data_IF_981633214374
#
_entry.id   IF_981633214374
#
_cell.length_a   1.000
_cell.length_b   1.000
_cell.length_c   1.000
_cell.angle_alpha   90.00
_cell.angle_beta   90.00
_cell.angle_gamma   90.00
#
_symmetry.space_group_name_H-M   'P 1'
#
loop_
_entity.id
_entity.type
_entity.pdbx_description
1 polymer ?
#
# COMPACT_ATOMS: atom_id res chain seq x y z
N UNK A 1 -24.57 34.37 -29.85
CA UNK A 1 -25.02 34.71 -28.92
C UNK A 1 -23.89 34.31 -27.55
N UNK A 2 -23.71 35.07 -26.50
CA UNK A 2 -22.95 35.33 -25.41
C UNK A 2 -23.81 35.03 -24.03
N UNK A 3 -23.54 33.93 -23.74
CA UNK A 3 -23.58 32.90 -22.48
C UNK A 3 -23.45 34.41 -21.40
N UNK A 4 -24.43 34.97 -20.39
CA UNK A 4 -24.26 35.10 -19.02
C UNK A 4 -23.59 35.01 -18.15
N UNK A 5 -23.16 33.89 -18.08
CA UNK A 5 -22.01 33.68 -16.99
C UNK A 5 -20.62 34.38 -16.79
N UNK A 6 -20.77 35.06 -15.44
CA UNK A 6 -19.72 35.69 -14.97
C UNK A 6 -18.75 34.43 -13.91
N UNK A 7 -17.75 34.11 -15.18
CA UNK A 7 -16.43 33.67 -14.29
C UNK A 7 -15.91 33.96 -12.83
N UNK A 8 -15.86 33.26 -11.59
CA UNK A 8 -15.53 33.67 -10.75
C UNK A 8 -14.08 34.03 -10.47
N UNK A 9 -12.90 33.51 -11.45
CA UNK A 9 -11.60 33.74 -11.23
C UNK A 9 -11.56 34.75 -12.66
N UNK A 10 -12.52 34.42 -13.81
CA UNK A 10 -11.75 35.14 -15.30
C UNK A 10 -13.29 35.58 -15.83
N UNK A 11 -13.72 36.89 -16.15
CA UNK A 11 -14.67 37.69 -16.50
C UNK A 11 -14.67 37.58 -17.59
N UNK A 12 -13.34 37.26 -19.05
CA UNK A 12 -13.58 37.42 -19.73
C UNK A 12 -13.22 35.95 -20.98
N UNK A 13 -14.28 35.01 -20.59
CA UNK A 13 -14.26 33.92 -21.18
C UNK A 13 -15.59 33.74 -21.78
N UNK A 14 -16.14 33.48 -23.17
CA UNK A 14 -17.09 32.87 -24.05
C UNK A 14 -16.94 31.69 -24.02
N UNK A 15 -18.83 31.29 -23.55
CA UNK A 15 -18.91 30.37 -23.43
C UNK A 15 -18.49 28.82 -24.91
N UNK A 16 -18.45 27.86 -24.07
CA UNK A 16 -17.57 26.58 -25.67
C UNK A 16 -19.21 26.69 -26.82
N UNK A 17 -20.43 27.20 -26.20
CA UNK A 17 -20.95 27.10 -27.13
C UNK A 17 -22.11 28.29 -27.36
N UNK A 18 -22.43 28.67 -28.38
CA UNK A 18 -23.34 29.75 -28.62
C UNK A 18 -24.98 29.33 -28.03
N UNK A 19 -25.27 29.97 -26.92
CA UNK A 19 -26.53 29.88 -26.39
C UNK A 19 -27.48 28.98 -27.40
N UNK A 20 -28.05 28.51 -27.01
CA UNK A 20 -29.22 27.53 -28.27
C UNK A 20 -30.20 29.17 -28.67
N UNK A 21 -30.57 29.20 -29.81
CA UNK A 21 -31.49 30.41 -30.10
C UNK A 21 -32.44 30.40 -28.77
N UNK A 22 -32.56 31.18 -28.47
CA UNK A 22 -34.13 31.19 -28.09
C UNK A 22 -33.49 31.53 -26.24
N UNK A 23 -32.52 31.05 -25.74
CA UNK A 23 -31.38 31.63 -24.35
C UNK A 23 -30.79 32.00 -24.15
N UNK A 24 -30.70 32.88 -22.90
CA UNK A 24 -29.54 33.19 -22.46
C UNK A 24 -28.38 32.84 -21.83
N UNK A 25 -29.08 31.46 -21.36
CA UNK A 25 -28.13 30.68 -20.63
C UNK A 25 -27.64 29.24 -21.47
N UNK A 26 -25.92 29.70 -21.46
CA UNK A 26 -25.45 28.07 -21.92
C UNK A 26 -25.57 26.84 -21.06
N UNK A 27 -25.95 25.67 -22.03
CA UNK A 27 -26.25 24.24 -21.23
C UNK A 27 -25.40 23.77 -20.18
N UNK A 28 -24.18 24.35 -20.00
CA UNK A 28 -22.91 23.99 -19.28
C UNK A 28 -23.01 25.04 -17.42
N UNK A 29 -23.77 26.10 -17.81
CA UNK A 29 -23.67 27.06 -16.40
C UNK A 29 -25.18 27.51 -16.17
N UNK A 30 -26.10 26.73 -16.68
CA UNK A 30 -26.95 26.66 -15.99
C UNK A 30 -27.27 25.57 -14.75
N UNK A 31 -27.51 26.06 -13.04
CA UNK A 31 -27.18 24.61 -12.38
C UNK A 31 -28.34 24.18 -12.10
N UNK A 32 -28.97 23.21 -13.11
CA UNK A 32 -29.26 22.01 -13.13
C UNK A 32 -28.75 21.25 -13.02
N UNK A 33 -28.59 20.12 -12.63
CA UNK A 33 -27.99 18.91 -12.73
C UNK A 33 -28.70 18.01 -13.77
N UNK A 34 -28.18 16.40 -13.99
CA UNK A 34 -28.64 15.45 -14.70
C UNK A 34 -28.66 15.62 -15.85
N UNK A 35 -27.86 16.53 -16.79
CA UNK A 35 -27.94 16.75 -18.05
C UNK A 35 -27.09 15.57 -18.76
N UNK A 36 -27.27 15.19 -20.23
CA UNK A 36 -27.69 14.04 -20.74
C UNK A 36 -26.33 14.38 -22.01
N UNK A 37 -24.85 14.01 -22.10
CA UNK A 37 -23.86 14.51 -22.35
C UNK A 37 -23.18 13.03 -23.00
N UNK A 38 -23.84 12.27 -23.13
CA UNK A 38 -23.72 10.72 -23.17
C UNK A 38 -22.80 10.41 -24.88
N UNK A 39 -21.51 10.33 -25.19
CA UNK A 39 -20.57 9.94 -25.81
C UNK A 39 -20.54 10.90 -27.02
N UNK A 40 -21.07 12.32 -26.18
CA UNK A 40 -20.59 14.20 -26.67
C UNK A 40 -18.68 14.27 -27.18
N UNK A 41 -18.58 14.79 -27.84
CA UNK A 41 -17.52 15.45 -27.82
C UNK A 41 -17.48 16.73 -27.46
N UNK A 42 -16.45 16.66 -26.48
CA UNK A 42 -15.95 18.27 -25.62
C UNK A 42 -14.51 18.50 -25.27
N UNK A 43 -13.89 17.69 -26.75
CA UNK A 43 -12.27 17.95 -26.27
C UNK A 43 -12.15 18.76 -26.83
N UNK A 44 -10.82 19.33 -25.76
CA UNK A 44 -10.32 20.94 -25.80
C UNK A 44 -11.36 21.68 -25.43
N UNK A 45 -12.50 21.87 -25.39
CA UNK A 45 -13.53 22.85 -24.29
C UNK A 45 -13.11 23.40 -23.33
N UNK A 46 -13.29 24.82 -22.88
CA UNK A 46 -13.58 25.40 -21.95
C UNK A 46 -14.53 25.46 -21.23
N UNK A 47 -14.57 24.40 -20.19
CA UNK A 47 -15.58 23.91 -19.20
C UNK A 47 -15.39 24.63 -17.69
N UNK A 48 -14.21 25.21 -17.68
CA UNK A 48 -14.22 26.07 -16.32
C UNK A 48 -15.38 26.17 -15.79
N UNK A 49 -15.12 25.97 -14.32
CA UNK A 49 -16.97 26.36 -13.58
C UNK A 49 -18.43 25.98 -14.20
N UNK A 50 -18.25 25.12 -15.29
CA UNK A 50 -19.24 24.28 -15.35
C UNK A 50 -20.09 23.51 -14.26
N UNK A 51 -21.31 23.30 -14.57
CA UNK A 51 -22.53 22.52 -13.35
C UNK A 51 -22.88 21.57 -14.55
N UNK A 52 -21.89 20.40 -14.01
CA UNK A 52 -22.49 19.16 -14.82
C UNK A 52 -23.08 18.15 -13.37
N UNK A 53 -23.21 18.93 -12.00
CA UNK A 53 -23.32 17.79 -11.30
C UNK A 53 -24.59 16.62 -11.55
N UNK A 54 -24.51 15.31 -11.16
CA UNK A 54 -25.02 14.47 -11.64
C UNK A 54 -25.62 14.49 -13.01
N UNK A 55 -24.61 14.82 -13.92
CA UNK A 55 -24.69 14.47 -15.54
C UNK A 55 -24.44 13.24 -16.11
N UNK A 56 -25.30 13.11 -17.02
CA UNK A 56 -24.56 11.31 -17.91
C UNK A 56 -23.41 11.58 -18.52
N UNK A 57 -22.01 11.50 -18.68
CA UNK A 57 -21.03 12.07 -19.24
C UNK A 57 -20.55 10.46 -19.49
N UNK A 58 -21.22 9.07 -19.58
CA UNK A 58 -20.87 8.13 -19.97
C UNK A 58 -20.58 8.22 -21.64
N UNK A 59 -19.17 7.95 -21.78
CA UNK A 59 -18.28 7.73 -22.85
C UNK A 59 -17.86 8.97 -23.57
N UNK A 60 -18.12 10.19 -22.65
CA UNK A 60 -17.68 11.15 -22.95
C UNK A 60 -16.41 11.33 -23.52
N UNK A 61 -15.83 12.49 -24.54
CA UNK A 61 -14.72 12.64 -25.30
C UNK A 61 -14.41 13.91 -24.47
N UNK A 62 -13.81 14.18 -23.30
CA UNK A 62 -12.86 15.68 -22.49
C UNK A 62 -11.84 15.65 -23.02
N UNK A 63 -11.17 14.71 -23.77
CA UNK A 63 -9.48 14.89 -24.27
C UNK A 63 -9.35 16.64 -23.79
N UNK A 64 -8.27 16.66 -23.15
CA UNK A 64 -7.44 18.74 -23.61
C UNK A 64 -8.30 19.53 -22.90
N UNK A 65 -9.85 19.05 -22.49
CA UNK A 65 -10.40 20.23 -22.11
C UNK A 65 -10.42 20.51 -20.08
N UNK A 66 -10.71 22.07 -20.77
CA UNK A 66 -10.40 22.64 -18.97
C UNK A 66 -11.19 22.72 -18.26
N UNK A 67 -11.85 21.83 -17.51
CA UNK A 67 -12.41 21.46 -16.63
C UNK A 67 -12.20 21.99 -14.47
N UNK A 68 -11.32 22.88 -14.33
CA UNK A 68 -11.13 23.98 -13.60
C UNK A 68 -12.23 24.22 -12.84
N UNK A 69 -12.22 23.88 -11.40
CA UNK A 69 -13.87 24.13 -10.71
C UNK A 69 -14.87 24.17 -11.12
N UNK A 70 -14.97 23.03 -12.01
CA UNK A 70 -16.29 22.30 -12.76
C UNK A 70 -16.99 22.12 -11.54
N UNK A 71 -18.02 21.87 -11.50
CA UNK A 71 -18.62 20.50 -10.52
C UNK A 71 -19.25 19.60 -11.50
N UNK A 72 -18.50 18.58 -11.32
CA UNK A 72 -18.77 16.93 -11.52
C UNK A 72 -19.76 15.69 -10.42
N UNK A 73 -19.68 16.65 -9.29
CA UNK A 73 -20.27 16.03 -8.42
C UNK A 73 -21.18 14.90 -8.61
N UNK A 74 -21.53 13.45 -8.21
CA UNK A 74 -22.27 12.52 -8.12
C UNK A 74 -22.51 12.21 -10.61
N UNK A 75 -21.56 12.76 -11.13
CA UNK A 75 -21.20 12.65 -12.40
C UNK A 75 -21.40 11.32 -12.69
N UNK A 76 -21.93 10.44 -14.03
CA UNK A 76 -21.68 9.37 -14.40
C UNK A 76 -20.57 9.65 -15.58
N UNK A 77 -19.45 9.70 -15.57
CA UNK A 77 -17.81 9.47 -16.05
C UNK A 77 -17.24 7.99 -16.63
N UNK A 78 -18.41 6.95 -16.67
CA UNK A 78 -17.69 5.23 -16.81
C UNK A 78 -17.67 5.56 -18.42
N UNK A 79 -15.99 5.34 -18.86
CA UNK A 79 -15.47 5.06 -19.94
C UNK A 79 -15.07 6.54 -20.75
N UNK A 80 -15.68 7.75 -19.69
CA UNK A 80 -15.12 8.93 -20.30
C UNK A 80 -13.61 8.81 -20.65
N UNK A 81 -13.04 9.91 -21.78
CA UNK A 81 -11.89 9.80 -22.12
C UNK A 81 -11.77 11.19 -21.26
N UNK A 82 -10.85 11.38 -20.21
CA UNK A 82 -10.18 13.19 -19.81
C UNK A 82 -9.17 12.90 -19.94
N UNK A 83 -8.64 12.09 -20.89
CA UNK A 83 -6.80 11.71 -21.16
C UNK A 83 -6.37 13.64 -20.90
N UNK A 84 -5.46 14.05 -20.58
CA UNK A 84 -5.00 15.63 -20.41
C UNK A 84 -5.98 16.55 -20.21
N UNK A 85 -6.75 16.35 -19.36
CA UNK A 85 -7.94 17.33 -18.88
C UNK A 85 -7.39 17.99 -17.69
N UNK A 86 -7.39 19.15 -17.75
CA UNK A 86 -7.41 20.21 -16.34
C UNK A 86 -8.81 20.48 -15.71
N UNK A 87 -8.91 19.55 -14.27
CA UNK A 87 -9.49 19.42 -13.43
C UNK A 87 -9.11 19.99 -12.11
N UNK A 88 -8.16 20.92 -12.33
CA UNK A 88 -7.64 21.72 -10.91
C UNK A 88 -8.60 22.05 -10.30
N UNK A 89 -8.90 21.91 -8.65
CA UNK A 89 -9.77 22.38 -7.67
C UNK A 89 -11.46 21.86 -8.26
N UNK A 90 -11.54 20.66 -9.50
CA UNK A 90 -12.75 20.13 -9.73
C UNK A 90 -13.60 19.73 -8.63
N UNK A 91 -14.77 19.75 -8.62
CA UNK A 91 -15.60 18.78 -7.40
C UNK A 91 -15.79 17.34 -8.46
N UNK A 92 -15.17 16.07 -7.86
CA UNK A 92 -16.17 15.04 -8.33
C UNK A 92 -16.54 13.97 -7.25
N UNK A 93 -16.84 14.28 -6.25
CA UNK A 93 -17.35 13.85 -5.42
C UNK A 93 -18.66 13.20 -5.76
N UNK A 94 -18.48 11.81 -5.30
CA UNK A 94 -19.28 10.86 -5.68
C UNK A 94 -19.71 10.52 -7.02
N UNK A 95 -18.92 10.92 -7.72
CA UNK A 95 -18.78 10.87 -9.46
C UNK A 95 -18.22 9.18 -9.50
N UNK A 96 -18.79 8.42 -10.98
CA UNK A 96 -18.49 7.20 -11.32
C UNK A 96 -17.52 7.36 -12.37
N UNK A 97 -16.21 7.24 -12.33
CA UNK A 97 -15.24 6.78 -13.41
C UNK A 97 -14.27 6.12 -14.11
N UNK A 98 -15.78 4.83 -13.45
CA UNK A 98 -15.32 3.76 -13.63
C UNK A 98 -14.40 3.28 -15.07
N UNK A 99 -13.68 2.41 -15.48
CA UNK A 99 -13.32 2.22 -16.94
C UNK A 99 -13.30 3.98 -17.94
N UNK A 100 -12.38 4.97 -16.70
CA UNK A 100 -12.40 6.25 -17.67
C UNK A 100 -11.06 5.93 -17.87
N UNK A 101 -10.73 7.13 -18.75
CA UNK A 101 -9.19 7.40 -19.09
C UNK A 101 -8.78 8.76 -18.52
N UNK A 102 -8.13 8.78 -17.36
CA UNK A 102 -7.95 9.92 -16.92
C UNK A 102 -5.96 10.37 -17.27
N UNK A 103 -5.30 9.54 -17.53
CA UNK A 103 -4.09 9.63 -18.04
C UNK A 103 -3.45 11.45 -18.12
N UNK A 104 -2.34 11.47 -18.04
CA UNK A 104 -1.96 12.99 -17.91
C UNK A 104 -2.71 13.78 -16.83
N UNK A 105 -4.37 13.61 -17.22
CA UNK A 105 -5.14 14.95 -16.45
C UNK A 105 -4.45 15.62 -15.32
N UNK A 106 -4.77 17.06 -14.93
CA UNK A 106 -4.34 17.20 -13.45
C UNK A 106 -5.54 17.80 -12.77
N UNK A 107 -5.92 16.88 -11.70
CA UNK A 107 -6.81 17.10 -10.63
C UNK A 107 -5.96 17.36 -9.45
N UNK A 108 -5.28 18.37 -9.40
CA UNK A 108 -4.82 18.75 -8.47
C UNK A 108 -5.52 19.84 -7.38
N UNK A 109 -5.51 19.52 -6.28
CA UNK A 109 -6.77 19.86 -5.11
C UNK A 109 -7.89 20.12 -5.07
N UNK A 110 -8.85 18.34 -6.51
CA UNK A 110 -9.80 18.34 -6.59
C UNK A 110 -10.44 17.58 -5.74
N UNK A 111 -11.79 17.61 -5.26
CA UNK A 111 -12.35 16.76 -4.21
C UNK A 111 -13.09 15.26 -4.88
N UNK A 112 -12.20 14.07 -4.73
CA UNK A 112 -12.71 12.99 -5.15
C UNK A 112 -13.17 12.19 -4.38
N UNK A 113 -14.18 12.38 -3.13
CA UNK A 113 -14.90 12.16 -1.93
C UNK A 113 -15.86 10.85 -2.60
N UNK A 114 -15.60 9.74 -2.41
CA UNK A 114 -16.56 8.41 -2.36
C UNK A 114 -16.64 8.21 -3.83
N UNK A 115 -15.57 9.08 -4.91
CA UNK A 115 -15.84 8.75 -6.27
C UNK A 115 -15.37 7.26 -6.52
N UNK A 116 -16.01 6.73 -7.82
CA UNK A 116 -15.59 4.87 -7.92
C UNK A 116 -14.74 4.98 -9.41
N UNK A 117 -13.36 5.01 -8.57
CA UNK A 117 -12.52 4.88 -10.10
C UNK A 117 -12.47 3.64 -10.46
N UNK A 118 -13.12 2.41 -10.25
CA UNK A 118 -12.65 1.10 -10.30
C UNK A 118 -12.54 0.84 -11.94
N UNK A 119 -10.89 0.43 -11.94
CA UNK A 119 -10.39 0.03 -13.11
C UNK A 119 -9.96 1.56 -13.93
N UNK A 120 -9.96 2.66 -14.07
CA UNK A 120 -9.60 3.95 -14.17
C UNK A 120 -8.54 4.05 -14.38
N UNK A 121 -7.65 4.47 -15.71
CA UNK A 121 -6.29 4.89 -16.17
C UNK A 121 -5.64 6.12 -15.68
N UNK A 122 -4.81 6.10 -14.29
CA UNK A 122 -4.48 7.59 -13.88
C UNK A 122 -3.16 7.62 -13.87
N UNK A 123 -2.78 6.96 -15.42
CA UNK A 123 -1.44 6.92 -15.52
C UNK A 123 -0.77 8.74 -15.45
N UNK A 124 0.16 8.76 -15.25
CA UNK A 124 0.99 10.25 -15.24
C UNK A 124 0.02 11.68 -14.85
N UNK A 125 -1.30 10.91 -13.94
CA UNK A 125 -2.51 12.20 -13.97
C UNK A 125 -1.77 12.63 -12.04
N UNK A 126 -1.77 14.08 -12.17
CA UNK A 126 -0.91 15.30 -11.16
C UNK A 126 -2.24 14.83 -10.02
N UNK A 127 -2.29 14.20 -9.09
CA UNK A 127 -3.52 14.61 -7.69
C UNK A 127 -3.01 15.50 -6.50
N UNK A 128 -2.18 16.17 -6.68
CA UNK A 128 -1.42 16.52 -5.92
C UNK A 128 -2.58 17.97 -4.83
N UNK A 129 -2.30 17.33 -3.49
CA UNK A 129 -3.05 18.02 -2.35
C UNK A 129 -4.46 17.97 -2.67
N UNK A 130 -5.01 16.65 -3.63
CA UNK A 130 -6.38 16.13 -4.10
C UNK A 130 -7.04 15.56 -2.78
N UNK A 131 -8.10 15.16 -2.70
CA UNK A 131 -8.94 14.28 -1.46
C UNK A 131 -9.71 12.94 -2.34
N UNK A 132 -9.37 11.83 -1.64
CA UNK A 132 -9.73 10.72 -2.04
C UNK A 132 -9.98 9.77 -0.89
N UNK A 133 -11.10 10.85 0.24
CA UNK A 133 -11.67 10.16 0.92
C UNK A 133 -12.65 8.78 0.69
N UNK A 134 -12.89 7.91 1.08
CA UNK A 134 -13.32 6.94 0.44
C UNK A 134 -13.91 6.48 -0.61
N UNK A 135 -12.39 7.17 -1.78
CA UNK A 135 -12.45 6.48 -2.89
C UNK A 135 -12.24 4.88 -3.36
N UNK A 136 -13.00 4.79 -4.53
CA UNK A 136 -12.79 3.19 -4.57
C UNK A 136 -12.14 3.08 -6.21
N UNK A 137 -10.72 2.94 -5.98
CA UNK A 137 -9.81 2.76 -6.68
C UNK A 137 -8.73 1.37 -7.38
N UNK A 138 -10.16 0.13 -6.76
CA UNK A 138 -9.66 -1.45 -7.04
C UNK A 138 -9.29 -1.53 -8.80
N UNK A 139 -8.35 -2.18 -8.80
CA UNK A 139 -7.81 -2.47 -10.31
C UNK A 139 -7.37 -0.81 -11.16
N UNK A 140 -7.36 0.14 -10.70
CA UNK A 140 -6.73 1.07 -11.28
C UNK A 140 -5.05 1.36 -11.94
N UNK A 141 -5.18 1.97 -13.19
CA UNK A 141 -3.44 2.35 -13.35
C UNK A 141 -3.25 3.34 -12.70
N UNK A 142 -2.11 3.18 -12.12
CA UNK A 142 -1.29 4.33 -11.20
C UNK A 142 -0.11 5.00 -11.94
N UNK A 143 0.23 4.61 -12.88
CA UNK A 143 1.85 4.20 -13.18
C UNK A 143 2.21 5.85 -13.40
N UNK A 144 3.20 6.26 -12.36
CA UNK A 144 3.90 7.62 -12.11
C UNK A 144 2.98 8.60 -12.23
N UNK A 145 1.65 8.04 -11.31
CA UNK A 145 0.79 9.25 -10.73
C UNK A 145 1.45 10.18 -9.41
N UNK A 146 1.01 11.42 -9.41
CA UNK A 146 1.27 11.95 -8.72
C UNK A 146 0.38 12.47 -7.36
N UNK A 147 0.51 11.26 -6.25
CA UNK A 147 -1.02 11.74 -5.06
C UNK A 147 0.09 12.16 -3.68
N UNK A 148 1.00 13.34 -4.14
CA UNK A 148 1.31 14.03 -2.77
C UNK A 148 0.60 14.81 -2.40
N UNK A 149 0.70 14.88 -0.94
CA UNK A 149 -0.46 15.50 0.13
C UNK A 149 -1.44 15.26 -0.13
N UNK A 150 -2.30 14.12 -0.76
CA UNK A 150 -3.33 13.44 -0.98
C UNK A 150 -4.04 13.08 0.69
N UNK A 151 -5.48 13.43 0.81
CA UNK A 151 -6.04 12.51 2.00
C UNK A 151 -6.44 11.10 1.52
N UNK A 152 -6.09 10.04 1.88
CA UNK A 152 -6.46 8.82 1.79
C UNK A 152 -7.58 7.78 2.70
N UNK A 153 -8.13 8.76 3.52
CA UNK A 153 -8.69 8.28 4.55
C UNK A 153 -10.37 7.03 3.78
N UNK A 154 -9.63 6.12 4.18
CA UNK A 154 -10.55 4.52 3.59
C UNK A 154 -10.95 4.35 2.24
N UNK A 155 -9.53 4.94 1.99
CA UNK A 155 -9.78 4.68 -0.13
C UNK A 155 -8.86 3.18 0.03
N UNK A 156 -9.51 2.61 -1.22
CA UNK A 156 -9.65 1.21 -1.61
C UNK A 156 -8.46 0.82 -2.64
N UNK A 157 -7.32 0.96 -2.31
CA UNK A 157 -6.19 0.92 -3.30
C UNK A 157 -5.94 -1.15 -4.33
N UNK A 158 -7.36 -1.86 -3.92
CA UNK A 158 -6.89 -3.26 -4.32
C UNK A 158 -6.73 -3.61 -5.38
N UNK A 159 -5.69 -4.26 -6.12
CA UNK A 159 -5.25 -4.73 -7.48
C UNK A 159 -4.91 -3.40 -8.32
N UNK A 160 -5.06 -2.00 -7.50
CA UNK A 160 -3.73 -1.11 -8.24
C UNK A 160 -2.10 -1.53 -8.75
N UNK A 161 -2.30 -0.63 -9.76
CA UNK A 161 -0.71 -0.91 -9.74
C UNK A 161 0.09 0.43 -9.37
N UNK A 162 0.66 0.34 -9.20
CA UNK A 162 1.69 1.55 -7.88
C UNK A 162 2.71 1.94 -8.67
N UNK A 163 3.05 1.25 -9.39
CA UNK A 163 4.72 1.25 -10.14
C UNK A 163 4.79 2.80 -10.33
N UNK A 164 6.03 3.94 -9.96
CA UNK A 164 6.20 4.50 -10.19
C UNK A 164 5.50 6.13 -9.29
N UNK A 165 4.53 5.64 -8.86
CA UNK A 165 3.71 6.46 -7.73
C UNK A 165 4.63 7.41 -6.97
N UNK A 166 3.74 8.64 -7.14
CA UNK A 166 5.03 9.17 -5.22
C UNK A 166 3.61 9.48 -4.11
N UNK A 167 3.62 9.39 -3.58
CA UNK A 167 2.69 9.48 -2.12
C UNK A 167 3.27 10.42 -1.44
N UNK A 168 4.05 11.38 -1.43
CA UNK A 168 5.01 11.78 -0.21
C UNK A 168 4.01 12.98 0.45
N UNK A 169 4.30 13.00 1.93
CA UNK A 169 3.55 13.83 2.54
C UNK A 169 1.82 13.23 2.27
N UNK A 170 1.32 11.96 1.62
CA UNK A 170 0.15 12.02 1.73
C UNK A 170 -0.46 11.43 2.92
N UNK A 171 -1.79 11.88 3.89
CA UNK A 171 -2.42 11.37 4.95
C UNK A 171 -3.41 10.49 4.84
N UNK A 172 -3.83 10.35 6.34
CA UNK A 172 -4.65 9.11 6.56
C UNK A 172 -4.66 7.58 6.18
N UNK A 173 -3.47 7.19 6.17
CA UNK A 173 -2.69 5.65 5.34
C UNK A 173 -3.45 4.79 6.29
N UNK A 174 -3.89 5.18 7.32
CA UNK A 174 -4.64 3.97 8.82
C UNK A 174 -5.71 3.33 8.34
N UNK A 175 -6.79 3.72 7.51
CA UNK A 175 -7.96 3.05 7.17
C UNK A 175 -7.39 2.90 5.45
N UNK A 176 -6.47 3.11 4.74
CA UNK A 176 -6.55 3.09 3.35
C UNK A 176 -6.53 1.39 3.31
N UNK A 177 -6.81 0.93 2.12
CA UNK A 177 -7.11 -0.68 2.02
C UNK A 177 -5.70 -0.81 0.55
N UNK A 178 -4.45 -1.51 1.07
CA UNK A 178 -4.14 -1.91 0.13
C UNK A 178 -3.84 -3.38 0.21
N UNK A 179 -3.35 -4.24 -1.04
CA UNK A 179 -2.81 -5.80 -1.23
C UNK A 179 -1.49 -5.95 -0.67
N UNK A 180 -1.79 -7.34 0.21
CA UNK A 180 -0.68 -7.40 0.99
C UNK A 180 0.35 -8.01 -0.13
N UNK A 181 0.36 -8.42 -1.79
CA UNK A 181 1.15 -8.95 -2.27
C UNK A 181 0.67 -7.96 -3.36
N UNK A 182 1.17 -7.22 -4.43
CA UNK A 182 1.14 -5.93 -5.24
C UNK A 182 1.32 -6.66 -6.39
N UNK A 183 0.35 -5.83 -7.53
CA UNK A 183 -0.17 -6.88 -8.47
C UNK A 183 1.16 -6.99 -9.82
N UNK A 184 2.44 -5.99 -9.28
CA UNK A 184 3.39 -6.47 -10.31
C UNK A 184 4.17 -7.84 -9.61
N UNK A 185 3.95 -8.24 -8.53
CA UNK A 185 4.72 -9.21 -8.29
C UNK A 185 3.67 -10.25 -8.62
N UNK A 186 2.39 -10.40 -8.74
CA UNK A 186 1.00 -11.61 -9.06
C UNK A 186 1.57 -11.51 -10.54
N UNK A 187 1.93 -10.54 -11.45
CA UNK A 187 2.12 -10.53 -12.84
C UNK A 187 3.26 -11.07 -13.00
N UNK A 188 4.88 -11.02 -12.44
CA UNK A 188 6.04 -11.35 -12.26
C UNK A 188 5.32 -13.07 -12.29
N UNK A 189 4.80 -13.50 -11.21
CA UNK A 189 4.34 -15.07 -11.32
C UNK A 189 3.95 -15.51 -12.23
N UNK A 190 3.10 -14.97 -12.72
CA UNK A 190 1.75 -15.62 -13.65
C UNK A 190 3.37 -15.80 -15.26
N UNK A 191 3.75 -14.35 -15.55
CA UNK A 191 5.32 -14.30 -16.40
C UNK A 191 5.99 -15.30 -16.56
N UNK A 192 6.21 -15.83 -15.59
CA UNK A 192 7.05 -16.92 -15.06
C UNK A 192 6.91 -18.29 -15.36
N UNK A 193 5.17 -18.66 -15.10
CA UNK A 193 4.60 -19.39 -15.70
C UNK A 193 4.62 -19.90 -17.15
N UNK A 194 4.22 -18.74 -17.94
CA UNK A 194 4.19 -18.71 -19.49
C UNK A 194 5.35 -18.44 -19.84
N UNK A 195 6.88 -18.90 -19.48
CA UNK A 195 8.29 -19.08 -19.74
C UNK A 195 8.69 -17.61 -20.02
N UNK A 196 7.73 -16.34 -20.08
CA UNK A 196 8.58 -15.16 -20.25
C UNK A 196 9.34 -14.63 -19.15
N UNK A 197 10.65 -15.00 -19.44
CA UNK A 197 11.21 -14.80 -18.04
C UNK A 197 12.14 -13.57 -17.67
N UNK A 198 12.52 -12.73 -19.09
CA UNK A 198 12.52 -11.00 -19.24
C UNK A 198 11.71 -10.51 -18.38
N UNK A 199 10.39 -10.32 -18.95
CA UNK A 199 9.46 -9.36 -18.39
C UNK A 199 9.03 -9.98 -17.07
N UNK A 200 9.02 -11.18 -16.61
CA UNK A 200 8.96 -11.34 -15.34
C UNK A 200 9.81 -10.50 -14.51
N UNK A 201 11.25 -10.66 -14.66
CA UNK A 201 12.11 -9.59 -14.51
C UNK A 201 12.06 -8.59 -14.08
N UNK A 202 11.18 -8.08 -15.18
CA UNK A 202 11.01 -6.36 -15.02
C UNK A 202 9.93 -6.17 -14.21
N UNK A 203 9.26 -7.08 -14.20
CA UNK A 203 7.61 -7.11 -13.09
C UNK A 203 8.19 -7.23 -11.89
N UNK A 204 9.14 -7.95 -11.80
CA UNK A 204 9.47 -8.06 -10.10
C UNK A 204 10.46 -7.00 -9.66
N UNK A 205 11.11 -6.47 -10.66
CA UNK A 205 11.70 -4.93 -10.21
C UNK A 205 10.78 -3.76 -9.81
N UNK A 206 9.70 -3.80 -10.82
CA UNK A 206 8.62 -2.92 -10.54
C UNK A 206 7.98 -2.97 -9.18
N UNK A 207 7.78 -4.42 -8.89
CA UNK A 207 7.50 -5.23 -7.28
C UNK A 207 7.99 -4.45 -6.25
N UNK A 208 9.47 -4.45 -6.78
CA UNK A 208 10.49 -4.17 -5.38
C UNK A 208 10.13 -2.92 -5.45
N UNK A 209 10.24 -1.88 -6.34
CA UNK A 209 10.08 -0.54 -6.13
C UNK A 209 8.36 0.01 -5.47
N UNK A 210 7.06 -0.52 -5.42
CA UNK A 210 6.20 -0.56 -5.05
C UNK A 210 6.54 -0.91 -3.57
N UNK A 211 7.03 -2.15 -2.74
CA UNK A 211 7.46 -2.83 -1.67
C UNK A 211 8.26 -1.65 -0.85
N UNK A 212 8.71 -0.76 -1.60
CA UNK A 212 9.83 -0.17 -1.13
C UNK A 212 9.21 1.26 -0.46
N UNK A 213 8.34 1.90 -1.72
CA UNK A 213 7.09 2.90 -1.60
C UNK A 213 6.39 2.84 -0.42
N UNK A 214 5.58 1.83 -0.29
CA UNK A 214 4.76 1.44 0.75
C UNK A 214 4.99 1.44 2.26
N UNK A 215 6.53 0.50 2.15
CA UNK A 215 7.35 0.13 3.18
C UNK A 215 7.86 1.24 3.88
N UNK A 216 8.37 2.72 3.02
CA UNK A 216 8.70 4.40 3.06
C UNK A 216 7.65 4.69 3.93
N UNK A 217 6.31 5.00 3.33
CA UNK A 217 5.09 5.77 3.40
C UNK A 217 4.57 5.06 4.86
N UNK A 218 4.23 3.53 5.00
CA UNK A 218 3.66 3.16 6.54
C UNK A 218 4.31 3.65 7.34
N UNK A 219 5.80 3.48 6.93
CA UNK A 219 7.11 3.50 8.20
C UNK A 219 6.85 4.98 8.92
N UNK A 220 6.88 6.16 8.04
CA UNK A 220 6.79 7.59 8.39
C UNK A 220 5.42 7.86 8.64
N UNK A 221 4.72 7.06 8.66
CA UNK A 221 3.22 7.36 9.72
C UNK A 221 3.38 6.59 10.78
N UNK A 222 4.40 5.31 11.13
CA UNK A 222 4.31 4.96 12.23
C UNK A 222 3.25 3.73 12.81
N UNK A 223 3.09 3.07 10.94
CA UNK A 223 2.23 2.11 10.68
C UNK A 223 3.13 0.62 10.49
N UNK A 224 3.63 0.29 11.39
CA UNK A 224 4.74 -0.41 11.97
C UNK A 224 4.42 -1.91 11.04
N UNK A 225 3.12 -2.55 11.44
CA UNK A 225 2.72 -3.90 10.71
C UNK A 225 2.48 -3.71 9.12
N UNK A 226 1.85 -3.17 8.54
CA UNK A 226 1.86 -2.85 7.20
C UNK A 226 3.20 -2.52 6.48
N UNK A 227 4.61 -1.76 7.31
CA UNK A 227 5.96 -1.46 7.01
C UNK A 227 6.12 -2.75 6.72
N UNK A 228 6.12 -3.75 7.92
CA UNK A 228 6.61 -5.14 7.63
C UNK A 228 6.35 -5.94 6.94
N UNK A 229 4.98 -6.00 6.47
CA UNK A 229 4.48 -6.70 5.67
C UNK A 229 4.86 -6.39 4.25
N UNK A 230 5.41 -5.06 3.60
CA UNK A 230 5.67 -4.81 2.57
C UNK A 230 7.23 -5.10 2.68
N UNK A 231 8.16 -5.45 3.86
CA UNK A 231 9.27 -5.51 3.64
C UNK A 231 9.37 -7.01 3.44
N UNK A 232 8.64 -7.92 4.22
CA UNK A 232 8.46 -9.26 3.96
C UNK A 232 8.44 -9.50 1.81
N UNK A 233 7.49 -9.25 1.69
CA UNK A 233 7.01 -8.90 -0.16
C UNK A 233 8.26 -8.13 -0.37
N UNK A 234 9.62 -7.16 -0.15
CA UNK A 234 10.35 -6.93 -1.08
C UNK A 234 11.59 -7.68 -1.21
N UNK A 235 11.60 -9.12 0.01
CA UNK A 235 12.54 -9.79 0.36
C UNK A 235 12.30 -11.15 -0.49
N UNK A 236 10.94 -11.21 -0.77
CA UNK A 236 10.59 -12.40 -1.05
C UNK A 236 10.43 -11.89 -2.55
N UNK A 237 9.76 -10.84 -3.29
CA UNK A 237 10.71 -10.88 -4.51
C UNK A 237 11.85 -10.81 -5.05
N UNK A 238 12.99 -10.26 -4.29
CA UNK A 238 14.19 -10.31 -4.76
C UNK A 238 15.05 -11.72 -4.38
N UNK A 239 13.97 -12.75 -3.90
CA UNK A 239 14.60 -13.87 -4.10
C UNK A 239 14.00 -14.93 -5.28
N UNK A 240 12.65 -14.13 -5.80
CA UNK A 240 12.30 -14.52 -7.22
C UNK A 240 13.56 -14.28 -7.96
N UNK A 241 13.90 -12.80 -8.31
CA UNK A 241 14.72 -12.55 -9.24
C UNK A 241 15.95 -13.21 -9.09
N UNK A 242 16.65 -13.17 -7.65
CA UNK A 242 17.97 -14.36 -7.91
C UNK A 242 17.70 -15.77 -8.96
N UNK A 243 16.77 -16.59 -8.23
CA UNK A 243 16.42 -17.75 -8.99
C UNK A 243 16.44 -17.67 -10.85
N UNK A 244 15.61 -16.19 -11.48
CA UNK A 244 15.63 -15.68 -12.16
C UNK A 244 17.23 -15.60 -13.19
N UNK A 245 17.64 -15.18 -12.14
CA UNK A 245 19.21 -14.93 -12.70
C UNK A 245 20.00 -15.78 -14.16
N UNK A 246 19.82 -16.62 -13.50
CA UNK A 246 20.36 -17.75 -14.58
C UNK A 246 19.50 -18.00 -15.54
N UNK A 247 18.28 -17.60 -16.18
CA UNK A 247 17.56 -18.07 -17.08
C UNK A 247 17.44 -16.89 -17.64
N UNK A 248 17.87 -15.72 -17.42
CA UNK A 248 17.78 -14.45 -17.78
C UNK A 248 19.79 -13.82 -18.21
N UNK A 249 19.92 -13.94 -19.08
CA UNK A 249 21.30 -13.18 -19.33
C UNK A 249 21.47 -12.02 -19.37
N UNK A 250 21.89 -10.61 -18.31
CA UNK A 250 22.04 -9.35 -18.66
C UNK A 250 21.69 -8.47 -17.39
N UNK A 251 21.69 -7.45 -17.73
CA UNK A 251 21.60 -6.28 -16.57
C UNK A 251 20.76 -5.89 -15.54
N UNK A 252 19.63 -6.85 -15.54
CA UNK A 252 18.20 -7.19 -15.36
C UNK A 252 18.61 -7.34 -13.01
N UNK A 253 20.01 -7.93 -13.03
CA UNK A 253 20.43 -8.64 -11.88
C UNK A 253 21.18 -7.68 -11.43
N UNK A 254 22.19 -6.88 -11.96
CA UNK A 254 23.14 -6.53 -11.74
C UNK A 254 23.42 -5.45 -10.38
N UNK A 255 21.96 -4.67 -9.71
CA UNK A 255 21.76 -4.01 -8.82
C UNK A 255 21.52 -4.24 -7.78
N UNK A 256 20.87 -5.83 -7.44
CA UNK A 256 21.13 -6.42 -6.23
C UNK A 256 21.72 -7.54 -5.85
N UNK A 257 22.93 -7.68 -6.47
CA UNK A 257 23.57 -8.59 -5.61
C UNK A 257 24.93 -8.19 -5.34
N UNK A 258 24.58 -8.14 -3.45
CA UNK A 258 25.51 -7.51 -2.88
C UNK A 258 26.96 -8.21 -3.26
N UNK A 259 28.12 -7.24 -2.66
CA UNK A 259 29.36 -7.49 -2.98
C UNK A 259 29.80 -8.88 -2.88
N UNK A 260 29.20 -9.47 -1.93
CA UNK A 260 29.66 -10.86 -1.11
C UNK A 260 28.81 -12.02 -1.91
N UNK A 261 28.26 -11.79 -3.02
CA UNK A 261 27.99 -12.23 -4.52
C UNK A 261 28.85 -12.59 -5.84
N UNK A 262 29.18 -11.39 -5.62
CA UNK A 262 30.70 -11.51 -6.40
C UNK A 262 31.63 -12.21 -6.70
N UNK A 263 31.94 -12.93 -4.91
CA UNK A 263 32.76 -13.20 -4.97
C UNK A 263 32.83 -15.63 -4.58
N UNK A 264 31.24 -15.67 -5.30
CA UNK A 264 30.66 -16.78 -5.44
C UNK A 264 30.58 -17.40 -3.73
N UNK A 265 30.12 -16.63 -2.86
CA UNK A 265 29.64 -17.48 -1.93
C UNK A 265 27.76 -16.94 -1.46
N UNK A 266 26.93 -17.78 -2.42
CA UNK A 266 25.80 -17.59 -2.42
C UNK A 266 24.71 -17.63 -1.34
N UNK A 267 25.55 -18.68 -0.49
CA UNK A 267 25.03 -19.21 0.74
C UNK A 267 24.99 -18.27 2.13
N UNK A 268 25.60 -16.99 2.03
CA UNK A 268 25.30 -15.88 2.84
C UNK A 268 24.29 -14.65 2.50
N UNK A 269 23.95 -14.52 1.38
CA UNK A 269 23.13 -13.67 0.85
C UNK A 269 21.58 -14.27 1.29
N UNK A 270 21.22 -16.08 0.83
CA UNK A 270 20.53 -16.56 1.24
C UNK A 270 20.27 -16.53 3.31
N UNK A 271 21.41 -16.47 3.82
CA UNK A 271 21.07 -16.29 4.78
C UNK A 271 21.05 -14.57 5.39
N UNK A 272 21.80 -14.13 4.79
CA UNK A 272 21.39 -12.85 5.15
C UNK A 272 19.68 -12.31 5.04
N UNK A 273 19.37 -12.76 3.68
CA UNK A 273 17.72 -12.67 3.54
C UNK A 273 16.75 -13.23 4.45
N UNK A 274 17.44 -14.58 4.80
CA UNK A 274 16.28 -15.24 5.60
C UNK A 274 16.61 -15.20 6.90
N UNK A 275 18.15 -14.83 7.49
CA UNK A 275 17.79 -14.01 8.55
C UNK A 275 17.87 -12.76 9.11
N UNK A 276 17.57 -11.53 8.50
CA UNK A 276 16.79 -10.67 8.06
C UNK A 276 14.94 -10.65 8.04
N UNK A 277 14.90 -11.52 7.49
CA UNK A 277 13.65 -12.05 6.94
C UNK A 277 13.26 -12.57 8.97
N UNK A 278 13.53 -13.69 9.29
CA UNK A 278 13.23 -13.87 10.38
C UNK A 278 13.68 -13.06 11.51
N UNK A 279 14.52 -12.42 11.67
CA UNK A 279 15.06 -10.92 12.11
C UNK A 279 13.37 -10.00 12.47
N UNK A 280 13.27 -9.46 11.17
CA UNK A 280 12.03 -9.21 10.65
C UNK A 280 10.61 -9.58 11.13
N UNK A 281 10.51 -10.84 11.17
CA UNK A 281 9.53 -11.58 11.43
C UNK A 281 8.86 -11.57 12.85
N UNK A 282 10.56 -11.72 13.83
CA UNK A 282 10.66 -11.82 14.84
C UNK A 282 10.38 -10.29 15.45
N UNK A 283 10.97 -9.54 15.23
CA UNK A 283 10.89 -8.09 15.26
C UNK A 283 9.27 -7.58 15.38
N UNK A 284 8.94 -8.41 14.14
CA UNK A 284 7.19 -7.75 13.75
C UNK A 284 6.34 -8.95 14.43
N UNK A 285 6.68 -9.98 15.39
CA UNK A 285 5.82 -10.90 16.03
C UNK A 285 6.32 -10.05 17.44
N UNK A 286 7.20 -9.49 18.03
CA UNK A 286 7.65 -8.64 19.12
C UNK A 286 7.07 -7.59 19.24
N UNK A 287 7.09 -6.53 17.69
CA UNK A 287 6.43 -5.28 18.00
C UNK A 287 4.89 -5.17 18.26
N UNK A 288 4.68 -6.15 17.45
CA UNK A 288 3.08 -6.26 17.72
C UNK A 288 2.43 -7.48 18.45
N UNK A 289 2.94 -7.69 19.72
CA UNK A 289 3.10 -8.74 21.27
C UNK A 289 1.82 -8.21 21.63
N UNK A 290 1.62 -6.84 21.62
CA UNK A 290 0.11 -6.51 22.15
C UNK A 290 -0.89 -6.91 21.19
N UNK A 291 -1.14 -7.12 20.60
CA UNK A 291 -2.11 -6.74 19.13
C UNK A 291 -3.00 -7.85 19.19
N UNK A 292 -2.87 -9.28 19.36
CA UNK A 292 -3.52 -10.14 19.94
C UNK A 292 -3.11 -11.52 20.92
N UNK A 293 -3.98 -12.11 21.33
CA UNK A 293 -3.66 -13.18 22.93
C UNK A 293 -2.92 -14.45 22.27
N UNK A 294 -3.49 -14.70 20.71
CA UNK A 294 -2.52 -15.82 20.49
C UNK A 294 -1.20 -15.03 19.52
N UNK A 295 -0.48 -14.44 19.23
CA UNK A 295 0.41 -13.91 19.26
C UNK A 295 1.40 -13.96 20.22
N UNK A 296 0.58 -13.02 21.84
CA UNK A 296 1.22 -13.09 22.75
C UNK A 296 1.62 -15.37 23.10
N UNK A 297 0.85 -15.56 23.18
CA UNK A 297 1.20 -17.41 22.77
C UNK A 297 1.94 -18.18 22.26
N UNK A 298 2.26 -17.35 21.28
CA UNK A 298 3.15 -18.06 20.10
C UNK A 298 4.74 -17.35 19.85
N UNK A 299 4.66 -15.91 20.46
CA UNK A 299 5.95 -15.73 21.02
C UNK A 299 6.72 -16.58 22.56
N UNK A 300 5.75 -16.55 22.92
CA UNK A 300 5.89 -17.14 24.21
C UNK A 300 6.88 -18.33 24.27
N UNK A 301 6.05 -19.45 23.42
CA UNK A 301 6.14 -20.92 23.28
C UNK A 301 7.61 -20.72 22.33
N UNK A 302 8.09 -19.77 21.32
CA UNK A 302 9.12 -18.91 20.93
C UNK A 302 10.22 -18.96 21.18
N UNK A 303 10.17 -18.13 22.60
CA UNK A 303 11.16 -17.69 23.35
C UNK A 303 11.82 -19.10 24.63
N UNK A 304 10.52 -19.80 24.94
CA UNK A 304 10.79 -21.25 25.81
C UNK A 304 11.43 -21.91 24.74
N UNK A 305 11.11 -22.32 23.73
CA UNK A 305 12.11 -23.20 22.38
C UNK A 305 13.15 -22.38 22.32
N UNK A 306 13.70 -21.19 21.88
CA UNK A 306 14.66 -20.50 21.73
C UNK A 306 16.23 -20.66 23.24
N UNK A 307 15.27 -20.49 24.75
CA UNK A 307 16.24 -20.82 25.81
C UNK A 307 16.44 -22.24 26.04
N UNK A 308 15.23 -23.25 25.85
CA UNK A 308 15.81 -24.92 25.77
C UNK A 308 16.82 -25.13 24.61
N UNK A 309 16.92 -24.45 23.36
CA UNK A 309 18.48 -24.90 22.58
C UNK A 309 19.13 -23.68 22.93
N UNK A 310 19.65 -22.82 23.80
CA UNK A 310 20.65 -22.25 24.38
C UNK A 310 20.82 -22.87 24.96
N UNK A 311 20.87 -23.75 26.17
CA UNK A 311 20.47 -24.34 27.35
C UNK A 311 21.48 -25.71 26.72
N UNK A 312 20.78 -26.62 25.56
CA UNK A 312 21.67 -27.65 24.94
C UNK A 312 22.34 -27.10 24.18
N UNK A 313 22.96 -26.14 23.85
CA UNK A 313 23.93 -26.15 22.90
C UNK A 313 25.19 -25.91 23.68
N UNK A 314 24.89 -25.22 25.52
CA UNK A 314 25.84 -24.43 26.03
C UNK A 314 26.00 -25.97 27.52
N UNK A 315 25.40 -26.67 27.01
CA UNK A 315 25.38 -27.71 28.20
C UNK A 315 25.05 -27.06 29.52
N UNK A 316 24.28 -26.32 29.68
CA UNK A 316 24.23 -25.22 30.69
C UNK A 316 23.25 -25.41 32.25
N UNK A 317 22.75 -26.61 32.09
CA UNK A 317 21.43 -27.32 33.04
C UNK A 317 22.21 -28.87 33.60
N UNK A 318 22.46 -28.71 34.84
CA UNK A 318 23.06 -29.98 35.76
C UNK A 318 22.01 -30.86 35.49
N UNK A 319 22.05 -32.43 35.04
CA UNK A 319 21.51 -33.22 34.65
C UNK A 319 20.50 -33.70 33.87
N UNK A 320 20.75 -32.31 32.86
CA UNK A 320 19.98 -32.53 31.73
C UNK A 320 21.09 -32.84 30.66
N UNK A 321 20.71 -34.31 29.68
CA UNK A 321 20.88 -34.60 29.00
C UNK A 321 21.22 -34.24 27.17
N UNK A 322 20.23 -34.08 27.37
CA UNK A 322 19.35 -33.69 25.86
C UNK A 322 18.16 -32.49 25.74
N UNK A 323 17.94 -32.07 24.65
CA UNK A 323 17.12 -30.71 24.30
C UNK A 323 15.70 -31.06 25.13
N UNK A 324 14.74 -31.75 25.38
CA UNK A 324 13.82 -32.59 26.02
C UNK A 324 13.60 -32.18 27.75
N UNK A 325 14.94 -32.40 28.11
CA UNK A 325 15.36 -32.47 29.57
C UNK A 325 15.68 -30.42 29.90
N UNK A 326 16.42 -30.10 28.70
CA UNK A 326 16.41 -28.34 29.10
C UNK A 326 15.33 -27.51 28.12
N UNK A 327 14.23 -28.01 27.50
CA UNK A 327 12.93 -27.66 27.20
C UNK A 327 11.82 -27.98 28.66
N UNK A 328 12.36 -28.96 29.32
CA UNK A 328 11.02 -28.75 30.30
C UNK A 328 12.16 -27.61 31.88
N UNK A 329 13.23 -27.93 31.85
CA UNK A 329 13.84 -26.60 32.51
C UNK A 329 13.73 -24.90 32.04
N UNK A 330 13.42 -25.04 30.87
CA UNK A 330 13.40 -23.44 30.69
C UNK A 330 11.76 -23.49 30.34
N UNK A 331 10.86 -24.29 30.52
CA UNK A 331 9.44 -24.01 30.35
C UNK A 331 9.20 -23.93 32.22
N UNK A 332 9.84 -24.76 32.81
CA UNK A 332 9.88 -24.25 34.25
C UNK A 332 9.92 -23.20 34.75
N UNK A 333 11.37 -22.48 34.24
CA UNK A 333 12.19 -21.07 34.50
C UNK A 333 11.12 -20.16 34.47
N UNK A 334 10.95 -20.29 33.05
CA UNK A 334 10.09 -19.21 32.65
C UNK A 334 8.46 -19.02 33.02
N UNK A 335 8.01 -20.06 33.57
CA UNK A 335 6.62 -20.02 34.16
C UNK A 335 6.45 -19.46 36.08
N UNK A 336 7.11 -20.00 36.42
CA UNK A 336 7.41 -20.62 37.94
C UNK A 336 8.35 -19.36 37.88
N UNK A 337 9.23 -19.21 37.60
CA UNK A 337 10.91 -17.87 38.52
C UNK A 337 11.48 -19.25 39.60
N UNK A 338 11.24 -20.45 39.13
CA UNK A 338 12.56 -21.40 39.73
C UNK A 338 12.79 -22.42 38.84
N UNK A 339 13.34 -23.53 39.32
CA UNK A 339 14.44 -24.60 38.82
C UNK A 339 13.61 -25.47 38.35
N UNK A 340 12.98 -26.05 39.28
CA UNK A 340 11.66 -27.37 39.16
C UNK A 340 12.63 -28.51 39.68
N UNK A 341 13.03 -29.80 38.77
CA UNK A 341 14.16 -30.52 39.02
C UNK A 341 15.68 -30.45 38.81
N UNK A 342 15.47 -29.38 37.96
CA UNK A 342 17.07 -28.84 37.48
C UNK A 342 17.35 -27.96 38.02
N UNK A 343 19.25 -27.92 37.98
CA UNK A 343 19.64 -26.47 38.52
C UNK A 343 20.82 -25.87 37.63
N UNK A 344 20.56 -24.46 37.04
CA UNK A 344 21.68 -24.49 36.40
C UNK A 344 23.09 -24.33 37.02
N UNK A 345 24.00 -25.18 36.05
CA UNK A 345 25.24 -24.85 36.07
C UNK A 345 26.07 -23.84 36.50
N UNK A 346 27.20 -23.85 37.44
CA UNK A 346 27.75 -22.43 38.11
C UNK A 346 28.27 -21.46 36.80
N UNK A 347 28.30 -20.43 36.32
CA UNK A 347 28.07 -19.54 35.63
C UNK A 347 27.33 -19.66 34.22
N UNK A 348 26.27 -20.39 34.49
CA UNK A 348 24.83 -20.31 33.86
C UNK A 348 23.70 -19.24 34.62
N UNK A 349 23.75 -19.30 36.13
CA UNK A 349 22.71 -18.38 36.59
C UNK A 349 22.11 -17.10 36.02
N UNK A 350 22.83 -16.05 35.66
CA UNK A 350 22.40 -15.60 34.82
C UNK A 350 21.25 -15.40 33.68
N UNK A 351 21.80 -16.47 32.82
CA UNK A 351 21.06 -16.68 31.76
C UNK A 351 19.47 -17.34 32.57
N UNK A 352 19.91 -18.29 33.37
CA UNK A 352 18.21 -18.52 34.08
C UNK A 352 17.69 -17.05 35.04
N UNK A 353 17.91 -16.85 34.97
CA UNK A 353 17.60 -15.27 35.93
C UNK A 353 16.56 -14.67 34.96
N UNK A 354 17.63 -14.44 33.34
CA UNK A 354 17.02 -13.49 32.33
C UNK A 354 15.85 -13.94 32.11
N UNK A 355 15.52 -15.75 31.70
CA UNK A 355 14.89 -16.30 31.32
C UNK A 355 13.67 -15.92 32.16
N UNK A 356 13.52 -16.42 33.41
CA UNK A 356 12.48 -16.23 34.66
C UNK A 356 12.34 -14.75 34.38
N UNK A 357 12.71 -13.59 34.51
CA UNK A 357 12.36 -12.21 34.21
C UNK A 357 11.68 -11.93 32.95
N UNK A 358 11.89 -12.73 32.16
CA UNK A 358 11.68 -12.44 30.35
C UNK A 358 9.77 -12.97 31.03
N UNK A 359 9.92 -14.37 31.56
CA UNK A 359 9.23 -15.18 31.42
C UNK A 359 7.79 -14.15 32.40
N UNK A 360 8.27 -13.70 33.60
CA UNK A 360 7.61 -13.18 34.65
C UNK A 360 6.55 -11.63 33.73
N UNK A 361 7.63 -10.75 32.85
CA UNK A 361 7.15 -9.94 32.09
C UNK A 361 6.02 -10.27 31.19
N UNK A 362 6.40 -11.15 30.23
CA UNK A 362 5.21 -11.81 29.06
C UNK A 362 4.46 -12.40 29.75
N UNK A 363 4.56 -12.62 30.74
CA UNK A 363 2.85 -13.45 31.40
C UNK A 363 2.29 -12.18 32.09
N UNK A 364 2.76 -11.29 32.35
CA UNK A 364 1.78 -10.15 33.15
C UNK A 364 1.17 -9.11 31.70
N UNK A 365 1.79 -9.20 30.83
CA UNK A 365 1.75 -8.52 29.63
C UNK A 365 0.54 -9.62 28.94
N UNK A 366 0.82 -11.01 28.95
CA UNK A 366 -0.59 -11.33 28.25
C UNK A 366 -1.91 -11.37 29.25
N UNK A 367 -1.56 -11.25 30.45
CA UNK A 367 -3.04 -10.72 30.87
C UNK A 367 -4.03 -9.34 30.72
N UNK A 368 -2.83 -8.85 30.48
CA UNK A 368 -3.21 -7.09 30.04
C UNK A 368 -3.80 -7.59 28.53
N UNK A 369 -3.26 -8.30 27.77
CA UNK A 369 -4.03 -8.37 26.40
C UNK A 369 -5.02 -9.00 26.27
N UNK A 370 -5.20 -9.93 27.24
CA UNK A 370 -6.32 -11.00 26.91
C UNK A 370 -7.24 -9.88 28.03
N UNK A 371 -7.36 -9.38 28.85
CA UNK A 371 -8.48 -8.40 29.88
C UNK A 371 -8.92 -7.23 28.57
N UNK A 372 -7.54 -6.44 28.22
CA UNK A 372 -8.37 -5.58 26.84
C UNK A 372 -9.35 -6.56 26.23
N UNK A 373 -9.28 -7.25 25.76
CA UNK A 373 -9.85 -8.07 25.10
C UNK A 373 -11.28 -8.91 25.04
N UNK A 374 -11.08 -9.35 26.43
CA UNK A 374 -12.29 -9.65 26.81
C UNK A 374 -13.52 -8.59 27.14
N UNK A 375 -12.70 -7.73 27.46
CA UNK A 375 -13.65 -5.68 27.87
C UNK A 375 -14.25 -5.42 26.70
N UNK A 376 -13.95 -5.58 25.13
CA UNK A 376 -14.39 -5.71 24.24
C UNK A 376 -15.50 -6.01 23.62
#
# INVERSE_FOLDING_TARGET
MKCVHSYRHNPIKECPREAEEDSAFCPFHEPVGGKDFERADLSGEDLEEAYLSGANLRKVNLEGSNLRYADLSDADLTHANLGWALLNSADLSGSILSHASLSNSRLDGSDLTGARLISADLSLASLENATLANADLRGAELYGANLNGTNLFNTDFRGAKLYGVSLSGAKNLRYAKFDRVVVEEVTGDRLVREGRYAEAAESYNRAIDVYLLLKKLFTEQGIYDMASTYSVGEWRVRGKIQRLAHRVPGRYVEAFVPLTARSGKRWLTFLEGHLRWLVNRFLWYTSSYGESPGRVFLTTVAVILLYAFVYTLLGAVSGASGFWENLYFSVVTFTTVGYGDYVPKPGYHLLAVSEAFLGAFMMAFFVVVLSRKVIK
#
